data_IF_509238358551
#
_entry.id   IF_509238358551
#
_cell.length_a   1.000
_cell.length_b   1.000
_cell.length_c   1.000
_cell.angle_alpha   90.00
_cell.angle_beta   90.00
_cell.angle_gamma   90.00
#
_symmetry.space_group_name_H-M   'P 1'
#
loop_
_entity.id
_entity.type
_entity.pdbx_description
1 polymer ?
#
# COMPACT_ATOMS: atom_id res chain seq x y z
N UNK A 1 7.61 -8.60 -1.26
CA UNK A 1 8.01 -8.16 -2.65
C UNK A 1 7.02 -9.20 -3.36
N UNK A 2 5.84 -9.61 -2.99
CA UNK A 2 4.48 -10.14 -3.33
C UNK A 2 3.45 -9.83 -3.62
N UNK A 3 3.01 -8.61 -2.30
CA UNK A 3 2.00 -7.56 -2.91
C UNK A 3 2.49 -7.08 -4.46
N UNK A 4 3.52 -6.46 -4.91
CA UNK A 4 4.18 -5.79 -6.06
C UNK A 4 3.89 -7.04 -6.77
N UNK A 5 3.97 -8.20 -7.01
CA UNK A 5 3.46 -8.94 -7.94
C UNK A 5 2.75 -9.60 -8.33
N UNK A 6 1.56 -9.05 -7.14
CA UNK A 6 0.12 -9.11 -7.40
C UNK A 6 -0.18 -7.74 -7.97
N UNK A 7 0.00 -7.07 -7.56
CA UNK A 7 -0.56 -5.72 -8.00
C UNK A 7 0.09 -5.51 -9.86
N UNK A 8 1.61 -6.32 -10.02
CA UNK A 8 1.32 -5.96 -11.37
C UNK A 8 0.60 -6.97 -12.51
N UNK A 9 0.11 -7.98 -11.46
CA UNK A 9 -0.65 -8.38 -12.52
C UNK A 9 -2.41 -7.84 -12.54
N UNK A 10 -2.74 -7.68 -11.34
CA UNK A 10 -4.01 -6.93 -11.51
C UNK A 10 -4.07 -5.65 -12.19
N UNK A 11 -2.99 -4.86 -11.70
CA UNK A 11 -2.95 -3.55 -12.41
C UNK A 11 -3.14 -3.85 -14.00
N UNK A 12 -1.86 -4.61 -15.09
CA UNK A 12 -2.13 -5.00 -15.87
C UNK A 12 -3.83 -5.21 -16.64
N UNK A 13 -4.10 -6.29 -15.97
CA UNK A 13 -5.42 -6.68 -16.41
C UNK A 13 -6.40 -5.74 -16.38
N UNK A 14 -6.31 -4.65 -15.28
CA UNK A 14 -7.40 -3.47 -15.12
C UNK A 14 -6.88 -2.07 -15.62
N UNK A 15 -6.03 -1.99 -16.48
CA UNK A 15 -5.51 -0.80 -17.40
C UNK A 15 -4.77 0.45 -16.77
N UNK A 16 -4.20 0.03 -15.10
CA UNK A 16 -3.78 0.77 -14.39
C UNK A 16 -2.38 1.43 -15.01
N UNK A 17 -2.11 2.54 -14.19
CA UNK A 17 -0.81 3.13 -14.52
C UNK A 17 -0.08 2.38 -13.51
N UNK A 18 1.18 2.11 -14.88
CA UNK A 18 1.95 0.70 -13.77
C UNK A 18 3.27 1.64 -12.70
N UNK A 19 3.42 3.03 -13.14
CA UNK A 19 4.31 3.34 -12.44
C UNK A 19 3.80 3.74 -11.14
N UNK A 20 2.62 4.25 -11.38
CA UNK A 20 1.97 4.77 -9.88
C UNK A 20 1.79 3.69 -8.90
N UNK A 21 1.51 2.98 -9.87
CA UNK A 21 0.90 1.06 -9.14
C UNK A 21 2.05 0.63 -8.44
N UNK A 22 3.12 0.11 -9.11
CA UNK A 22 4.02 -0.60 -8.63
C UNK A 22 5.05 0.31 -7.65
N UNK A 23 5.40 1.80 -7.73
CA UNK A 23 6.09 2.57 -6.82
C UNK A 23 5.13 3.02 -5.72
N UNK A 24 3.87 2.58 -5.50
CA UNK A 24 3.10 2.80 -4.51
C UNK A 24 2.95 1.16 -3.77
N UNK A 25 3.02 0.40 -4.57
CA UNK A 25 3.26 -1.20 -3.90
C UNK A 25 4.37 -1.64 -3.74
N UNK A 26 5.72 -0.68 -3.80
CA UNK A 26 6.95 -0.38 -2.74
C UNK A 26 7.14 0.34 -1.70
N UNK A 27 6.47 1.34 -1.50
CA UNK A 27 6.35 2.35 -0.57
C UNK A 27 4.94 1.62 0.69
N UNK A 28 3.60 1.32 -0.03
CA UNK A 28 2.65 0.89 0.95
C UNK A 28 3.00 0.91 2.51
N UNK A 29 3.89 0.30 3.05
CA UNK A 29 4.39 -0.48 4.30
C UNK A 29 4.97 0.20 5.09
N UNK A 30 5.78 1.53 4.01
CA UNK A 30 7.14 1.97 4.93
C UNK A 30 6.82 2.42 5.99
N UNK A 31 5.89 2.74 6.77
CA UNK A 31 5.56 3.38 8.14
C UNK A 31 5.09 2.59 9.06
N UNK A 32 5.87 1.11 8.74
CA UNK A 32 5.02 -0.17 9.84
C UNK A 32 5.46 0.12 11.10
N UNK A 33 6.87 0.23 11.01
CA UNK A 33 8.05 0.66 12.09
C UNK A 33 7.38 1.53 12.72
N UNK A 34 6.69 2.46 12.69
CA UNK A 34 6.15 3.63 13.39
C UNK A 34 4.80 3.35 14.04
N UNK A 35 4.07 2.68 13.20
CA UNK A 35 3.06 2.00 14.01
C UNK A 35 3.15 0.93 14.83
N UNK A 36 4.25 -0.09 14.66
CA UNK A 36 4.51 -1.25 15.96
C UNK A 36 5.31 -0.42 17.43
N UNK A 37 5.98 0.37 16.84
CA UNK A 37 6.72 1.22 18.09
C UNK A 37 5.63 2.24 19.00
N UNK A 38 4.34 2.23 18.05
CA UNK A 38 3.14 3.57 18.80
C UNK A 38 2.37 2.79 19.55
N UNK A 39 2.24 1.18 19.56
CA UNK A 39 1.23 -0.28 19.66
C UNK A 39 0.05 0.51 19.26
N UNK A 40 -0.02 0.48 17.90
CA UNK A 40 -1.00 0.54 17.12
C UNK A 40 -2.02 2.48 17.00
N UNK A 41 -1.50 3.15 18.07
CA UNK A 41 -1.74 4.62 18.25
C UNK A 41 -1.04 5.50 16.62
N UNK A 42 -0.17 5.05 15.89
CA UNK A 42 -0.06 5.79 14.56
C UNK A 42 -0.52 4.73 13.46
N UNK A 43 -1.63 5.07 12.80
CA UNK A 43 -1.79 4.74 11.44
C UNK A 43 -0.57 4.43 10.24
N UNK A 44 0.03 3.65 10.04
CA UNK A 44 0.99 3.27 9.13
C UNK A 44 0.85 3.58 7.74
N UNK A 45 -0.77 3.80 7.24
CA UNK A 45 -0.82 4.25 5.85
C UNK A 45 -0.75 5.79 6.22
N UNK A 46 -1.15 6.19 6.66
CA UNK A 46 -0.84 8.10 7.14
C UNK A 46 0.30 8.17 6.95
N UNK A 47 1.18 7.32 8.22
CA UNK A 47 2.59 7.69 8.57
C UNK A 47 3.49 7.51 7.29
N UNK A 48 2.85 6.54 6.11
CA UNK A 48 3.48 5.89 4.89
C UNK A 48 3.51 6.63 3.92
N UNK A 49 1.75 7.59 4.16
CA UNK A 49 1.48 8.45 3.31
C UNK A 49 2.87 9.43 3.26
N UNK A 50 2.91 10.31 4.37
CA UNK A 50 3.97 11.53 4.86
C UNK A 50 5.58 11.06 4.51
N UNK A 51 5.84 10.09 4.60
CA UNK A 51 7.30 9.49 4.16
C UNK A 51 7.49 9.35 3.51
N UNK A 52 6.28 8.94 2.18
CA UNK A 52 6.38 8.29 0.69
C UNK A 52 6.90 9.81 -0.04
N UNK A 53 5.92 10.50 0.34
CA UNK A 53 5.90 12.37 -0.16
C UNK A 53 7.34 12.88 -0.67
N UNK A 54 8.34 13.13 -0.06
CA UNK A 54 10.00 13.50 -0.22
C UNK A 54 10.49 12.66 -1.07
N UNK A 55 10.16 11.24 -0.79
CA UNK A 55 10.74 10.41 -2.10
C UNK A 55 9.83 10.09 -3.61
N UNK A 56 9.03 10.29 -3.86
CA UNK A 56 8.30 10.86 -4.85
C UNK A 56 8.06 12.06 -5.22
N UNK A 57 8.25 13.09 -4.32
CA UNK A 57 8.61 14.41 -5.37
C UNK A 57 10.53 14.14 -5.63
N UNK A 58 10.71 13.72 -5.67
CA UNK A 58 12.25 13.57 -6.50
C UNK A 58 11.80 12.79 -7.74
N UNK A 59 11.00 12.14 -8.18
CA UNK A 59 10.68 11.30 -9.02
C UNK A 59 10.54 12.06 -10.64
N UNK A 60 10.93 11.36 -11.59
CA UNK A 60 10.31 12.32 -12.83
C UNK A 60 9.01 11.89 -13.20
N UNK A 61 7.88 12.01 -12.32
CA UNK A 61 6.69 11.89 -12.78
C UNK A 61 5.49 13.12 -13.09
N UNK A 62 4.36 12.71 -12.95
CA UNK A 62 3.60 14.30 -13.40
C UNK A 62 3.15 14.36 -11.67
N UNK A 63 2.58 15.57 -11.66
CA UNK A 63 2.17 15.82 -10.55
C UNK A 63 0.93 14.96 -9.57
N UNK A 64 -0.07 14.99 -10.98
CA UNK A 64 -1.16 13.67 -11.14
C UNK A 64 -0.55 12.29 -10.71
N UNK A 65 0.34 11.63 -10.84
CA UNK A 65 1.23 10.55 -10.79
C UNK A 65 1.62 10.64 -9.61
N UNK A 66 2.29 11.05 -8.84
CA UNK A 66 2.91 11.60 -7.35
C UNK A 66 1.96 11.78 -6.39
N UNK A 67 0.25 12.47 -6.89
CA UNK A 67 -0.63 12.55 -6.13
C UNK A 67 -1.17 11.35 -5.66
N UNK A 68 -1.14 10.59 -6.99
CA UNK A 68 -2.05 9.46 -6.59
C UNK A 68 -1.24 8.34 -6.22
N UNK A 69 0.39 8.08 -6.51
CA UNK A 69 1.11 7.08 -5.33
C UNK A 69 0.65 7.41 -3.68
N UNK A 70 0.90 8.54 -3.53
CA UNK A 70 0.58 9.15 -2.49
C UNK A 70 -0.92 8.63 -1.63
N UNK A 71 -2.11 8.88 -2.89
CA UNK A 71 -3.67 8.36 -2.83
C UNK A 71 -3.68 6.68 -2.28
N UNK A 72 -2.81 6.27 -3.05
CA UNK A 72 -2.32 4.87 -3.61
C UNK A 72 -2.55 4.04 -1.37
N UNK A 73 -1.05 5.04 -0.75
CA UNK A 73 -0.76 4.55 0.71
C UNK A 73 -1.42 4.69 0.89
N UNK A 74 -2.19 5.99 1.22
CA UNK A 74 -2.98 6.58 2.17
C UNK A 74 -4.40 5.50 2.72
N UNK A 75 -5.00 4.84 1.31
CA UNK A 75 -6.08 4.18 0.78
C UNK A 75 -6.13 2.50 0.90
N UNK A 76 -5.03 1.97 1.24
CA UNK A 76 -4.25 0.54 1.17
C UNK A 76 -5.03 0.00 2.13
N UNK A 77 -5.66 0.84 3.69
CA UNK A 77 -6.09 0.06 4.64
C UNK A 77 -7.60 -0.05 4.43
N UNK A 78 -8.30 -1.53 5.18
CA UNK A 78 -9.42 -1.66 5.06
C UNK A 78 -10.24 -1.05 6.14
N UNK A 79 -9.46 -0.74 7.54
CA UNK A 79 -10.03 -0.20 9.21
C UNK A 79 -9.86 1.55 8.50
N UNK A 80 -9.18 2.42 7.28
CA UNK A 80 -8.99 3.52 7.10
C UNK A 80 -10.75 4.15 6.99
N UNK A 81 -10.62 5.76 7.13
CA UNK A 81 -11.77 6.36 5.96
C UNK A 81 -11.35 6.68 4.88
N UNK A 82 -10.31 6.09 4.40
CA UNK A 82 -9.81 6.36 2.88
C UNK A 82 -10.29 5.49 1.74
N UNK A 83 -11.39 5.82 0.81
CA UNK A 83 -11.52 4.56 0.22
C UNK A 83 -10.82 4.67 -1.10
N UNK A 84 -10.30 3.44 -1.71
CA UNK A 84 -9.49 3.70 -2.95
C UNK A 84 -10.64 4.08 -4.52
N UNK A 85 -10.48 5.23 -4.32
CA UNK A 85 -11.04 5.31 -5.75
C UNK A 85 -10.45 5.86 -6.88
N UNK A 86 -8.92 4.90 -7.19
CA UNK A 86 -8.18 5.19 -8.42
C UNK A 86 -8.44 3.81 -9.08
N UNK A 87 -8.23 3.64 -10.31
CA UNK A 87 -8.04 1.68 -10.71
C UNK A 87 -6.01 1.38 -9.69
N UNK A 88 -5.47 2.46 -9.58
CA UNK A 88 -4.43 1.99 -9.24
C UNK A 88 -4.30 1.63 -7.51
N UNK A 89 -5.75 2.85 -6.70
CA UNK A 89 -5.62 2.30 -5.48
C UNK A 89 -6.44 0.83 -4.96
N UNK A 90 -7.23 0.82 -5.92
CA UNK A 90 -7.89 -0.58 -6.03
C UNK A 90 -7.12 -1.75 -5.91
N UNK A 91 -6.55 -1.67 -7.27
CA UNK A 91 -5.63 -2.16 -7.53
C UNK A 91 -4.65 -2.91 -6.22
N UNK A 92 -4.22 -1.38 -5.73
CA UNK A 92 -3.06 -1.90 -4.80
C UNK A 92 -3.62 -2.44 -3.04
N UNK A 93 -4.67 -2.09 -3.00
CA UNK A 93 -5.85 -2.54 -1.98
C UNK A 93 -6.12 -4.13 -2.19
N UNK A 94 -6.74 -4.41 -3.07
CA UNK A 94 -6.96 -6.57 -3.70
C UNK A 94 -5.54 -6.96 -3.89
N UNK A 95 -4.71 -6.02 -4.10
CA UNK A 95 -3.04 -7.17 -3.56
C UNK A 95 -2.85 -7.46 -2.54
N UNK A 96 -3.03 -5.91 -1.89
CA UNK A 96 -2.50 -6.43 -0.33
C UNK A 96 -3.32 -7.47 0.97
N UNK A 97 -4.52 -7.08 0.14
CA UNK A 97 -6.00 -8.26 0.94
C UNK A 97 -5.41 -9.63 0.72
N UNK A 98 -5.31 -9.80 -0.59
CA UNK A 98 -5.34 -11.27 -1.65
C UNK A 98 -3.51 -11.38 -0.62
N UNK A 99 -2.54 -10.94 -0.31
CA UNK A 99 -1.64 -11.49 0.33
C UNK A 99 -1.48 -11.37 1.84
N UNK A 100 -2.43 -10.60 2.65
CA UNK A 100 -3.02 -11.56 3.97
C UNK A 100 -3.76 -12.27 3.89
N UNK A 101 -4.53 -12.80 2.89
CA UNK A 101 -5.61 -14.41 3.11
C UNK A 101 -4.61 -15.57 2.45
N UNK A 102 -5.24 -17.07 3.10
CA UNK A 102 -4.77 -17.69 2.75
C UNK A 102 -3.65 -18.83 3.33
N UNK A 103 -2.44 -19.71 3.00
CA UNK A 103 -2.14 -20.39 3.88
C UNK A 103 -0.74 -18.98 4.24
N UNK A 104 -0.59 -18.33 4.22
CA UNK A 104 0.16 -17.49 4.55
C UNK A 104 -0.19 -16.29 5.62
N UNK A 105 -1.73 -15.83 4.99
CA UNK A 105 -2.52 -15.14 6.14
C UNK A 105 -2.55 -16.05 7.16
N UNK A 106 -2.88 -16.88 7.01
CA UNK A 106 -3.03 -17.95 8.38
C UNK A 106 -1.88 -17.61 9.07
N UNK A 107 -0.82 -18.74 8.65
CA UNK A 107 0.71 -18.13 9.26
C UNK A 107 1.20 -16.58 9.90
N UNK A 108 0.54 -16.07 9.01
CA UNK A 108 1.23 -14.44 9.49
C UNK A 108 -0.32 -13.82 10.51
N UNK A 109 -1.46 -14.80 10.55
CA UNK A 109 -2.45 -14.30 11.51
C UNK A 109 -1.60 -15.02 13.32
N UNK A 110 -0.99 -16.37 13.23
CA UNK A 110 -0.30 -16.91 13.79
C UNK A 110 0.99 -16.16 14.78
N UNK A 111 1.60 -15.65 13.80
CA UNK A 111 2.54 -14.78 14.04
C UNK A 111 2.28 -13.48 14.97
N UNK A 112 1.47 -13.20 14.47
CA UNK A 112 0.69 -11.97 15.11
C UNK A 112 -0.39 -12.24 16.56
N UNK A 113 -0.87 -13.70 16.84
CA UNK A 113 -1.02 -14.01 18.03
C UNK A 113 -0.45 -14.75 19.07
N UNK A 114 0.47 -14.78 18.75
CA UNK A 114 1.65 -15.75 19.43
C UNK A 114 2.76 -14.92 19.87
N UNK A 115 2.42 -13.59 19.81
CA UNK A 115 3.31 -12.45 20.90
C UNK A 115 1.54 -11.97 21.70
#
# INVERSE_FOLDING_TARGET
>A
MRVYKLSKHIGAAEGADMDVLLIAAYLHDIGRCYQDESFGSVCHAEKGAQMAWPIVKGLPLSESQKENIIHCIRSHRFRGNHAPNTVEAKALFDADKLDSIGAVGVARAFLFAGE
#
